data_IF_973906142081
#
_entry.id   IF_973906142081
#
_cell.length_a   1.000
_cell.length_b   1.000
_cell.length_c   1.000
_cell.angle_alpha   90.00
_cell.angle_beta   90.00
_cell.angle_gamma   90.00
#
_symmetry.space_group_name_H-M   'P 1'
#
loop_
_entity.id
_entity.type
_entity.pdbx_description
1 polymer ?
#
# COMPACT_ATOMS: atom_id res chain seq x y z
N UNK A 1 33.17 47.74 72.25
CA UNK A 1 32.33 47.91 72.53
C UNK A 1 31.27 48.88 71.95
N UNK A 2 30.91 49.24 70.38
CA UNK A 2 30.06 50.31 69.99
C UNK A 2 29.24 49.50 68.95
N UNK A 3 28.90 48.39 68.78
CA UNK A 3 28.52 47.98 67.73
C UNK A 3 27.09 47.14 67.86
N UNK A 4 26.22 46.89 68.98
CA UNK A 4 24.85 46.64 69.34
C UNK A 4 23.87 47.75 69.12
N UNK A 5 23.89 49.01 68.88
CA UNK A 5 22.68 49.67 69.33
C UNK A 5 22.40 50.21 67.17
N UNK A 6 23.00 49.56 66.86
CA UNK A 6 22.32 49.82 64.68
C UNK A 6 21.24 48.79 64.62
N UNK A 7 21.15 47.66 65.12
CA UNK A 7 20.06 46.70 64.80
C UNK A 7 18.45 46.25 65.10
N UNK A 8 18.31 48.16 65.81
CA UNK A 8 16.75 47.60 66.91
C UNK A 8 16.09 48.64 66.20
N UNK A 9 15.92 49.01 65.01
CA UNK A 9 15.03 50.29 64.60
C UNK A 9 14.70 49.75 63.04
N UNK A 10 14.65 48.11 62.80
CA UNK A 10 14.57 47.97 61.54
C UNK A 10 13.09 46.97 61.49
N UNK A 11 13.03 46.82 62.83
CA UNK A 11 11.66 45.81 63.06
C UNK A 11 10.13 46.77 63.69
N UNK A 12 9.67 47.82 62.89
CA UNK A 12 8.61 48.73 63.21
C UNK A 12 7.67 47.66 61.92
N UNK A 13 6.14 47.10 62.85
CA UNK A 13 5.65 46.37 62.43
C UNK A 13 4.77 47.42 61.16
N UNK A 14 4.91 47.54 60.00
CA UNK A 14 4.36 48.27 58.95
C UNK A 14 2.35 48.10 59.67
N UNK A 15 2.57 49.55 59.76
CA UNK A 15 0.92 49.91 60.12
C UNK A 15 0.14 49.93 59.16
N UNK A 16 -1.40 48.60 58.67
CA UNK A 16 -1.84 48.91 57.50
C UNK A 16 -1.72 50.44 57.01
N UNK A 17 -2.34 51.06 55.64
CA UNK A 17 -2.81 51.48 55.39
C UNK A 17 -4.11 52.48 55.62
N UNK A 18 -4.38 53.48 57.08
CA UNK A 18 -5.61 53.51 57.73
C UNK A 18 -6.22 54.38 56.45
N UNK A 19 -7.28 53.81 55.85
CA UNK A 19 -8.23 54.42 55.39
C UNK A 19 -8.65 55.80 55.28
N UNK A 20 -8.21 56.87 54.43
CA UNK A 20 -9.06 58.03 55.00
C UNK A 20 -9.89 58.81 55.09
N UNK A 21 -11.13 57.54 55.74
CA UNK A 21 -12.73 57.46 56.50
C UNK A 21 -12.36 57.14 57.50
N UNK A 22 -11.31 56.13 57.73
CA UNK A 22 -11.53 55.36 59.47
C UNK A 22 -12.80 54.54 59.23
N UNK A 23 -13.40 54.34 58.43
CA UNK A 23 -14.73 52.87 58.42
C UNK A 23 -13.91 51.99 57.40
N UNK A 24 -13.66 50.81 57.64
CA UNK A 24 -12.89 49.47 57.56
C UNK A 24 -13.74 48.96 56.91
N UNK A 25 -14.37 49.17 55.58
CA UNK A 25 -15.80 48.45 54.85
C UNK A 25 -15.37 46.98 54.26
N UNK A 26 -15.84 46.36 55.64
CA UNK A 26 -16.03 44.78 55.76
C UNK A 26 -16.88 44.74 54.10
N UNK A 27 -16.25 44.29 52.90
CA UNK A 27 -17.40 43.87 51.93
C UNK A 27 -17.48 42.21 52.23
N UNK A 28 -18.84 42.34 52.53
CA UNK A 28 -19.31 40.87 52.43
C UNK A 28 -19.91 40.89 51.02
N UNK A 29 -19.27 40.16 50.45
CA UNK A 29 -19.26 39.14 49.00
C UNK A 29 -20.63 38.51 49.05
N UNK A 30 -21.71 38.64 48.07
CA UNK A 30 -22.71 37.63 48.20
C UNK A 30 -22.72 36.66 48.36
N UNK A 31 -23.11 35.35 49.03
CA UNK A 31 -22.52 34.13 48.49
C UNK A 31 -22.98 33.58 47.38
N UNK A 32 -23.90 33.77 46.46
CA UNK A 32 -23.92 33.19 44.91
C UNK A 32 -22.17 33.76 44.35
N UNK A 33 -21.50 34.94 44.51
CA UNK A 33 -20.36 35.62 43.99
C UNK A 33 -19.41 34.35 44.31
N UNK A 34 -19.58 33.89 45.78
CA UNK A 34 -18.56 32.75 45.96
C UNK A 34 -19.24 31.50 45.44
N UNK A 35 -19.94 31.39 45.60
CA UNK A 35 -20.39 29.88 44.93
C UNK A 35 -19.93 29.77 43.21
N UNK A 36 -19.84 31.16 42.55
CA UNK A 36 -19.74 31.17 41.41
C UNK A 36 -18.16 30.81 40.96
N UNK A 37 -17.33 31.39 41.82
CA UNK A 37 -16.08 32.01 41.96
C UNK A 37 -15.81 30.27 42.22
N UNK A 38 -16.67 29.54 43.17
CA UNK A 38 -15.96 28.02 43.32
C UNK A 38 -16.26 26.91 41.89
N UNK A 39 -17.48 27.36 40.96
CA UNK A 39 -17.71 26.24 40.32
C UNK A 39 -16.48 26.96 38.79
N UNK A 40 -16.27 28.18 38.82
CA UNK A 40 -15.22 28.77 37.49
C UNK A 40 -14.33 27.97 38.24
N UNK A 41 -13.38 28.18 39.28
CA UNK A 41 -12.34 27.35 39.66
C UNK A 41 -12.23 25.33 39.20
N UNK A 42 -13.35 24.74 39.60
CA UNK A 42 -13.81 23.50 39.31
C UNK A 42 -13.50 23.76 37.91
N UNK A 43 -14.44 24.09 37.03
CA UNK A 43 -13.95 24.13 35.34
C UNK A 43 -12.53 24.25 34.86
N UNK A 44 -12.50 25.59 35.28
CA UNK A 44 -10.93 26.06 34.85
C UNK A 44 -9.85 24.84 35.25
N UNK A 45 -9.95 24.29 36.55
CA UNK A 45 -9.05 23.12 37.12
C UNK A 45 -9.51 21.86 36.26
N UNK A 46 -10.64 21.60 35.70
CA UNK A 46 -11.28 20.32 35.46
C UNK A 46 -11.18 20.30 33.59
N UNK A 47 -10.87 21.73 33.41
CA UNK A 47 -10.83 22.03 31.66
C UNK A 47 -9.30 21.73 31.15
N UNK A 48 -8.42 22.27 32.43
CA UNK A 48 -6.98 22.11 32.62
C UNK A 48 -6.42 21.04 32.57
N UNK A 49 -6.95 20.47 33.35
CA UNK A 49 -6.81 18.91 33.67
C UNK A 49 -6.90 17.77 32.32
N UNK A 50 -8.44 18.23 31.63
CA UNK A 50 -8.59 17.10 30.71
C UNK A 50 -8.10 17.70 28.81
N UNK A 51 -7.71 18.79 29.27
CA UNK A 51 -6.47 19.30 28.13
C UNK A 51 -5.14 18.54 28.18
N UNK A 52 -4.74 18.27 29.24
CA UNK A 52 -3.55 17.41 29.80
C UNK A 52 -3.93 16.35 28.79
N UNK A 53 -4.83 15.75 29.36
CA UNK A 53 -5.16 13.86 29.40
C UNK A 53 -5.56 13.85 28.03
N UNK A 54 -6.15 14.52 27.23
CA UNK A 54 -6.06 14.76 26.12
C UNK A 54 -5.19 15.00 24.70
N UNK A 55 -4.23 15.42 25.21
CA UNK A 55 -2.81 15.40 24.46
C UNK A 55 -2.40 14.26 25.02
N UNK A 56 -1.96 14.00 25.65
CA UNK A 56 -1.62 12.73 26.35
C UNK A 56 -1.82 11.40 25.71
N UNK A 57 -3.57 11.63 25.50
CA UNK A 57 -4.14 10.59 25.03
C UNK A 57 -4.08 10.13 23.39
N UNK A 58 -3.88 11.58 22.40
CA UNK A 58 -3.21 11.69 21.33
C UNK A 58 -1.84 11.27 21.07
N UNK A 59 -0.72 11.61 21.96
CA UNK A 59 0.33 11.29 22.06
C UNK A 59 0.68 9.50 21.62
N UNK A 60 -0.32 9.07 23.07
CA UNK A 60 -0.12 7.43 23.32
C UNK A 60 -0.77 6.68 22.19
N UNK A 61 -2.13 7.33 21.36
CA UNK A 61 -2.56 6.82 20.05
C UNK A 61 -1.40 6.99 19.18
N UNK A 62 -0.56 8.43 18.74
CA UNK A 62 0.22 7.99 17.89
C UNK A 62 1.21 7.23 18.08
N UNK A 63 1.74 6.86 19.09
CA UNK A 63 2.71 5.89 19.55
C UNK A 63 2.50 4.14 19.37
N UNK A 64 1.18 4.17 19.69
CA UNK A 64 0.10 3.10 19.18
C UNK A 64 0.56 2.64 17.91
N UNK A 65 0.09 3.52 17.00
CA UNK A 65 -0.19 3.33 15.54
C UNK A 65 1.46 2.78 14.95
N UNK A 66 2.27 4.15 15.40
CA UNK A 66 3.62 3.93 14.70
C UNK A 66 4.58 2.61 15.21
N UNK A 67 4.11 2.61 16.51
CA UNK A 67 5.14 1.19 16.97
C UNK A 67 5.25 -0.37 16.28
N UNK A 68 4.34 -0.50 15.55
CA UNK A 68 4.30 -1.38 14.52
C UNK A 68 5.26 -1.38 13.47
N UNK A 69 5.43 0.06 12.99
CA UNK A 69 6.42 0.64 11.77
C UNK A 69 7.97 0.36 12.52
N UNK A 70 8.51 0.20 14.04
CA UNK A 70 9.30 0.04 13.96
C UNK A 70 10.09 -1.57 14.77
N UNK A 71 8.89 -2.20 14.23
CA UNK A 71 9.19 -3.75 14.92
C UNK A 71 9.63 -4.23 13.88
N UNK A 72 10.77 -5.18 14.01
CA UNK A 72 11.45 -5.86 13.32
C UNK A 72 10.57 -6.44 12.41
N UNK A 73 10.51 -6.81 11.01
CA UNK A 73 10.21 -7.76 10.40
C UNK A 73 10.29 -8.61 10.57
N UNK A 74 9.37 -9.72 10.77
CA UNK A 74 9.86 -11.33 10.86
C UNK A 74 9.45 -12.41 9.51
N UNK A 75 10.60 -12.67 9.15
CA UNK A 75 10.53 -13.62 7.71
C UNK A 75 9.99 -14.89 8.37
N UNK A 76 8.99 -15.55 7.44
CA UNK A 76 8.86 -16.64 8.02
C UNK A 76 8.98 -17.64 7.33
N UNK A 77 9.63 -19.20 7.24
CA UNK A 77 10.58 -19.79 6.68
C UNK A 77 9.85 -19.90 5.50
N UNK A 78 11.00 -19.92 4.03
CA UNK A 78 10.17 -19.97 2.83
C UNK A 78 9.34 -21.35 2.83
N UNK A 79 8.21 -21.11 2.27
CA UNK A 79 7.45 -22.66 2.00
C UNK A 79 7.73 -23.09 0.71
N UNK A 80 8.20 -24.16 0.53
CA UNK A 80 7.94 -24.88 -0.99
C UNK A 80 6.22 -25.18 -1.43
N UNK A 81 6.50 -24.94 -2.76
CA UNK A 81 4.99 -25.71 -3.22
C UNK A 81 5.50 -26.35 -4.23
N UNK A 82 5.11 -27.31 -4.50
CA UNK A 82 4.89 -28.44 -5.74
C UNK A 82 3.91 -27.77 -6.68
N UNK A 83 4.80 -27.61 -8.15
CA UNK A 83 4.13 -27.28 -8.60
C UNK A 83 4.25 -28.35 -9.98
N UNK A 84 2.42 -28.61 -10.70
CA UNK A 84 2.13 -28.91 -11.63
C UNK A 84 3.02 -29.78 -12.58
N UNK A 85 3.15 -30.95 -13.10
CA UNK A 85 4.23 -31.31 -14.22
C UNK A 85 3.86 -29.97 -15.49
N UNK A 86 2.58 -29.75 -15.79
CA UNK A 86 2.18 -28.18 -16.42
C UNK A 86 3.40 -26.92 -16.58
N UNK A 87 3.48 -26.67 -15.51
CA UNK A 87 4.57 -25.40 -15.34
C UNK A 87 5.87 -26.30 -14.96
N UNK A 88 6.21 -27.49 -15.08
CA UNK A 88 7.62 -28.19 -15.28
C UNK A 88 8.51 -27.69 -16.60
N UNK A 89 7.71 -27.12 -17.77
CA UNK A 89 8.63 -27.02 -18.77
C UNK A 89 9.07 -25.77 -19.14
N UNK A 90 9.64 -25.09 -17.97
CA UNK A 90 10.35 -24.21 -18.01
C UNK A 90 10.10 -22.90 -17.13
N UNK A 91 9.99 -22.37 -16.08
CA UNK A 91 9.71 -21.33 -15.56
C UNK A 91 10.05 -20.11 -16.18
N UNK A 92 9.09 -19.06 -16.52
CA UNK A 92 9.70 -18.03 -17.20
C UNK A 92 9.25 -16.28 -16.47
N UNK A 93 8.07 -16.77 -15.62
CA UNK A 93 8.04 -15.67 -14.61
C UNK A 93 6.89 -15.81 -13.68
N UNK A 94 7.43 -15.38 -12.47
CA UNK A 94 6.26 -15.75 -10.73
C UNK A 94 6.00 -14.41 -10.88
N UNK A 95 4.99 -14.38 -9.70
CA UNK A 95 4.49 -13.16 -9.12
C UNK A 95 3.50 -13.37 -8.46
N UNK A 96 2.87 -12.90 -7.51
CA UNK A 96 1.69 -12.80 -6.19
C UNK A 96 1.25 -11.72 -6.37
N UNK A 97 -0.25 -12.27 -5.71
CA UNK A 97 -1.10 -11.08 -5.62
C UNK A 97 0.19 -9.77 -4.30
N UNK A 98 -0.95 -8.55 -4.01
CA UNK A 98 -0.76 -7.66 -2.90
C UNK A 98 0.15 -8.25 -1.66
N UNK A 99 -1.13 -9.19 -1.39
CA UNK A 99 -0.99 -10.53 0.24
C UNK A 99 -0.59 -11.48 0.44
N UNK A 100 0.33 -12.17 -0.92
CA UNK A 100 1.05 -13.19 -1.21
C UNK A 100 0.60 -14.07 -0.65
N UNK A 101 -0.89 -14.01 -1.01
CA UNK A 101 -1.80 -15.41 -0.84
C UNK A 101 -2.52 -16.37 -1.78
N UNK A 102 -1.65 -15.69 -2.86
CA UNK A 102 -1.91 -16.00 -4.59
C UNK A 102 -0.55 -15.84 -5.12
N UNK A 103 -0.17 -17.25 -6.03
CA UNK A 103 1.12 -17.22 -6.74
C UNK A 103 0.55 -17.39 -8.13
N UNK A 104 1.20 -16.82 -8.70
CA UNK A 104 0.84 -17.18 -10.46
C UNK A 104 2.01 -17.23 -11.02
N UNK A 105 2.37 -18.37 -11.62
CA UNK A 105 3.79 -18.81 -12.73
C UNK A 105 3.34 -18.82 -14.04
N UNK A 106 4.58 -18.52 -15.07
CA UNK A 106 3.91 -18.66 -16.18
C UNK A 106 5.00 -19.15 -16.76
N UNK A 107 4.72 -20.22 -17.97
CA UNK A 107 5.93 -21.61 -18.47
C UNK A 107 6.07 -21.19 -19.49
N UNK A 108 7.15 -21.71 -20.27
CA UNK A 108 8.16 -21.01 -21.18
C UNK A 108 6.83 -21.18 -22.86
N UNK A 109 6.11 -22.43 -22.70
CA UNK A 109 5.21 -22.63 -23.54
C UNK A 109 3.59 -21.72 -23.59
N UNK A 110 3.92 -20.93 -22.64
CA UNK A 110 2.79 -19.86 -22.42
C UNK A 110 1.56 -20.52 -21.61
N UNK A 111 1.63 -21.53 -21.26
CA UNK A 111 0.75 -21.51 -19.72
C UNK A 111 1.07 -20.69 -18.68
N UNK A 112 -0.10 -20.48 -17.75
CA UNK A 112 -0.17 -19.81 -17.07
C UNK A 112 -0.88 -20.37 -15.73
N UNK A 113 -0.37 -21.18 -14.98
CA UNK A 113 -0.56 -21.41 -13.43
C UNK A 113 -0.61 -20.50 -12.09
N UNK A 114 -2.24 -20.58 -11.66
CA UNK A 114 -2.42 -19.77 -10.17
C UNK A 114 -2.26 -20.82 -9.10
N UNK A 115 -1.81 -20.52 -8.18
CA UNK A 115 -1.58 -21.34 -6.71
C UNK A 115 -2.58 -20.36 -5.84
N UNK A 116 -2.69 -21.19 -4.30
CA UNK A 116 -2.86 -20.60 -3.45
C UNK A 116 -1.55 -21.16 -2.77
N UNK A 117 -1.20 -20.04 -2.26
CA UNK A 117 0.54 -20.01 -1.50
C UNK A 117 -0.18 -20.75 -0.36
N UNK A 118 -1.12 -20.78 0.24
CA UNK A 118 -1.24 -21.46 1.72
C UNK A 118 -1.69 -23.23 1.52
N UNK A 119 -2.11 -23.36 0.53
CA UNK A 119 -2.39 -24.67 0.50
C UNK A 119 -1.18 -25.66 -0.75
N UNK A 120 -0.70 -24.55 -1.83
CA UNK A 120 0.24 -24.94 -2.73
C UNK A 120 -1.05 -25.96 -4.11
N UNK A 121 -2.52 -25.38 -3.87
CA UNK A 121 -3.30 -26.36 -4.76
C UNK A 121 -3.30 -25.23 -6.04
N UNK A 122 -3.36 -26.09 -7.38
CA UNK A 122 -3.94 -25.27 -8.38
C UNK A 122 -5.42 -24.61 -8.36
N UNK A 123 -5.31 -23.10 -8.52
CA UNK A 123 -6.80 -22.75 -8.48
C UNK A 123 -7.16 -22.49 -9.80
N UNK A 124 -6.34 -21.91 -10.62
CA UNK A 124 -6.53 -22.09 -12.44
C UNK A 124 -5.96 -22.32 -13.24
N UNK A 125 -5.63 -22.79 -14.53
CA UNK A 125 -4.51 -23.20 -15.31
C UNK A 125 -5.08 -22.51 -16.53
N UNK A 126 -4.47 -21.82 -17.35
CA UNK A 126 -5.45 -21.33 -18.85
C UNK A 126 -3.58 -21.85 -19.74
N UNK A 127 -4.04 -22.09 -21.10
CA UNK A 127 -3.32 -23.36 -21.95
C UNK A 127 -2.25 -22.00 -22.86
N UNK A 128 -1.09 -21.97 -23.04
CA UNK A 128 -0.37 -20.64 -24.33
C UNK A 128 -1.33 -20.32 -25.42
N UNK A 129 -2.71 -21.09 -26.25
CA UNK A 129 -3.58 -20.75 -27.04
C UNK A 129 -4.23 -19.95 -26.03
N UNK A 130 -4.69 -19.90 -24.90
CA UNK A 130 -5.74 -19.19 -24.70
C UNK A 130 -4.99 -17.94 -24.18
N UNK A 131 -3.66 -18.02 -23.26
CA UNK A 131 -3.08 -16.36 -23.06
C UNK A 131 -2.67 -16.01 -24.02
N UNK A 132 -2.19 -16.64 -25.26
CA UNK A 132 -1.31 -15.54 -26.48
C UNK A 132 -0.08 -15.95 -26.49
N UNK A 133 -0.07 -16.68 -25.05
CA UNK A 133 2.03 -16.36 -24.87
C UNK A 133 2.54 -17.20 -25.41
N UNK A 134 2.19 -18.13 -26.50
CA UNK A 134 2.52 -19.44 -27.20
C UNK A 134 3.45 -19.05 -27.74
N UNK A 135 5.19 -19.93 -27.35
CA UNK A 135 6.89 -18.64 -27.56
C UNK A 135 7.09 -18.15 -26.99
N UNK A 136 6.96 -17.46 -25.92
CA UNK A 136 7.35 -16.78 -25.19
C UNK A 136 8.14 -17.36 -24.05
N UNK A 137 9.70 -16.30 -24.70
CA UNK A 137 10.81 -16.72 -23.97
C UNK A 137 11.07 -15.71 -22.33
N UNK A 138 10.71 -14.75 -22.31
CA UNK A 138 11.11 -14.08 -21.61
C UNK A 138 9.88 -12.75 -21.18
N UNK A 139 9.55 -12.63 -19.95
CA UNK A 139 8.59 -11.78 -19.16
C UNK A 139 8.80 -10.78 -18.07
N UNK A 140 9.37 -9.64 -18.48
CA UNK A 140 9.50 -8.46 -17.78
C UNK A 140 8.51 -7.71 -16.97
N UNK A 141 8.79 -8.02 -15.84
CA UNK A 141 7.55 -6.69 -15.22
C UNK A 141 7.84 -5.62 -15.33
N UNK A 142 7.67 -4.44 -16.02
CA UNK A 142 8.15 -2.61 -15.79
C UNK A 142 6.98 -1.68 -15.60
N UNK A 143 7.57 -0.55 -14.46
CA UNK A 143 6.44 0.21 -14.46
C UNK A 143 5.43 -0.11 -13.16
N UNK A 144 3.84 0.61 -13.82
CA UNK A 144 3.22 0.00 -12.78
C UNK A 144 1.94 -0.87 -13.77
N UNK A 145 0.58 -0.73 -12.96
CA UNK A 145 -0.55 -1.51 -13.82
C UNK A 145 -0.01 -2.94 -14.40
N UNK A 146 0.72 -3.64 -13.59
CA UNK A 146 0.43 -4.87 -14.02
C UNK A 146 1.66 -5.35 -15.72
N UNK A 147 2.12 -3.78 -16.37
CA UNK A 147 2.85 -4.14 -17.33
C UNK A 147 4.06 -4.72 -17.26
N UNK A 148 4.17 -5.49 -18.81
CA UNK A 148 5.15 -6.68 -19.31
C UNK A 148 5.66 -6.28 -20.07
N UNK A 149 7.09 -6.45 -20.65
CA UNK A 149 7.76 -6.62 -21.44
C UNK A 149 7.84 -8.68 -21.66
N UNK A 150 7.42 -8.34 -22.95
CA UNK A 150 7.81 -10.34 -24.05
C UNK A 150 8.90 -9.97 -24.75
N UNK A 151 9.28 -10.82 -24.44
CA UNK A 151 10.57 -11.78 -25.87
C UNK A 151 9.78 -12.69 -26.14
N UNK A 152 10.10 -12.78 -27.65
CA UNK A 152 9.49 -14.31 -28.34
C UNK A 152 10.41 -14.59 -29.23
N UNK A 153 10.53 -16.17 -30.46
CA UNK A 153 11.35 -16.08 -31.04
C UNK A 153 11.17 -15.31 -32.29
N UNK A 154 9.91 -14.76 -32.41
CA UNK A 154 9.84 -13.71 -33.77
C UNK A 154 9.71 -12.29 -33.35
N UNK A 155 9.95 -11.98 -31.84
CA UNK A 155 10.10 -10.45 -31.73
C UNK A 155 9.77 -10.44 -30.58
N UNK A 156 9.08 -9.10 -29.84
CA UNK A 156 9.06 -8.69 -28.79
C UNK A 156 7.32 -8.16 -28.35
N UNK A 157 7.06 -7.48 -27.37
CA UNK A 157 5.73 -7.24 -26.95
C UNK A 157 5.87 -6.15 -25.63
N UNK A 158 4.68 -5.35 -25.58
CA UNK A 158 4.02 -5.23 -24.29
C UNK A 158 2.94 -5.60 -24.04
N UNK A 159 2.33 -5.68 -22.90
CA UNK A 159 1.04 -5.86 -22.59
C UNK A 159 1.26 -5.96 -20.97
N UNK A 160 -0.24 -6.76 -20.54
CA UNK A 160 -0.41 -6.71 -19.08
C UNK A 160 -0.18 -8.00 -18.82
N UNK A 161 0.69 -8.41 -17.71
CA UNK A 161 0.37 -9.79 -17.05
C UNK A 161 0.71 -9.86 -15.58
N UNK A 162 -0.31 -10.50 -14.67
CA UNK A 162 -0.55 -10.18 -12.93
C UNK A 162 -2.13 -10.77 -12.88
N UNK A 163 -2.24 -10.30 -11.61
CA UNK A 163 -3.44 -10.68 -11.14
C UNK A 163 -4.21 -9.44 -10.71
N UNK A 164 -5.47 -9.10 -11.40
CA UNK A 164 -6.05 -7.50 -10.94
C UNK A 164 -6.90 -7.82 -9.80
N UNK A 165 -6.49 -6.89 -8.82
CA UNK A 165 -7.24 -7.28 -7.92
C UNK A 165 -8.72 -6.33 -7.52
N UNK A 166 -9.80 -6.84 -7.38
CA UNK A 166 -11.05 -5.82 -7.08
C UNK A 166 -11.89 -6.25 -5.82
N UNK A 167 -12.27 -5.53 -5.09
CA UNK A 167 -13.17 -6.15 -3.75
C UNK A 167 -14.44 -6.03 -3.94
N UNK A 168 -14.93 -7.35 -2.86
CA UNK A 168 -16.11 -8.46 -3.04
C UNK A 168 -16.76 -7.78 -1.77
N UNK A 169 -18.31 -7.68 -2.18
CA UNK A 169 -19.23 -7.86 -0.51
C UNK A 169 -19.37 -9.13 -0.38
N UNK A 170 -19.10 -9.16 1.00
CA UNK A 170 -19.69 -10.30 1.56
C UNK A 170 -21.25 -11.21 1.04
N UNK A 171 -22.36 -9.84 0.77
CA UNK A 171 -23.17 -10.81 0.04
C UNK A 171 -22.88 -10.89 -1.26
N UNK A 172 -22.06 -10.85 -2.02
CA UNK A 172 -21.68 -11.00 -3.27
C UNK A 172 -21.16 -12.39 -3.83
N UNK A 173 -20.36 -12.58 -2.65
CA UNK A 173 -19.84 -14.10 -2.88
C UNK A 173 -20.57 -15.45 -3.42
N UNK A 174 -19.55 -15.39 -4.14
CA UNK A 174 -20.42 -17.05 -4.62
C UNK A 174 -20.51 -18.48 -3.64
N UNK A 175 -21.27 -19.06 -3.91
CA UNK A 175 -21.87 -19.68 -2.59
C UNK A 175 -20.73 -20.69 -2.32
N UNK A 176 -19.89 -21.33 -3.41
CA UNK A 176 -18.35 -22.21 -3.40
C UNK A 176 -17.45 -21.43 -2.18
N UNK A 177 -17.27 -19.44 -1.82
CA UNK A 177 -16.61 -19.02 -1.11
C UNK A 177 -17.29 -18.60 -0.10
N UNK A 178 -18.58 -18.77 0.01
CA UNK A 178 -19.10 -18.12 1.25
C UNK A 178 -18.47 -18.96 2.78
N UNK A 179 -17.77 -20.09 2.88
CA UNK A 179 -17.23 -20.79 3.83
C UNK A 179 -15.36 -20.54 3.77
N UNK A 180 -14.91 -19.99 3.11
CA UNK A 180 -13.33 -19.56 2.95
C UNK A 180 -12.79 -19.13 4.09
N UNK A 181 -11.80 -20.36 4.82
CA UNK A 181 -11.30 -19.39 6.38
C UNK A 181 -10.36 -18.55 6.00
N UNK A 182 -10.00 -17.67 6.68
CA UNK A 182 -9.15 -16.06 6.30
C UNK A 182 -7.38 -16.85 6.16
N UNK A 183 -7.16 -15.86 4.94
CA UNK A 183 -5.56 -16.07 4.23
C UNK A 183 -5.71 -17.47 3.91
N UNK A 184 -7.09 -17.40 3.35
CA UNK A 184 -7.00 -18.65 2.23
C UNK A 184 -7.52 -17.93 1.10
N UNK A 185 -7.73 -19.07 -0.48
CA UNK A 185 -7.85 -18.56 -1.78
C UNK A 185 -8.41 -20.19 -2.75
N UNK A 186 -9.73 -19.98 -2.87
CA UNK A 186 -10.30 -20.76 -3.81
C UNK A 186 -10.81 -20.17 -5.09
N UNK A 187 -11.06 -21.19 -6.31
CA UNK A 187 -11.36 -20.57 -7.17
C UNK A 187 -12.83 -20.79 -6.93
N UNK A 188 -13.67 -20.23 -7.28
CA UNK A 188 -15.12 -19.71 -7.36
C UNK A 188 -16.49 -18.98 -8.32
N UNK A 189 -16.93 -19.81 -9.45
CA UNK A 189 -17.54 -18.95 -10.11
C UNK A 189 -16.42 -18.76 -11.49
N UNK A 190 -16.05 -17.57 -11.61
CA UNK A 190 -15.08 -17.27 -13.51
C UNK A 190 -13.78 -16.56 -12.14
N UNK A 191 -13.61 -16.56 -11.41
CA UNK A 191 -12.63 -15.54 -10.58
C UNK A 191 -12.17 -16.50 -9.28
N UNK A 192 -11.01 -16.23 -8.65
CA UNK A 192 -10.39 -16.43 -7.37
C UNK A 192 -10.61 -15.66 -6.43
N UNK A 193 -11.67 -16.08 -5.42
CA UNK A 193 -11.58 -15.16 -4.18
C UNK A 193 -10.63 -15.83 -3.20
N UNK A 194 -9.86 -14.39 -2.35
CA UNK A 194 -9.15 -14.42 -1.57
C UNK A 194 -9.73 -14.53 0.32
N UNK A 195 -9.89 -14.50 0.77
CA UNK A 195 -10.38 -13.88 2.23
C UNK A 195 -9.03 -13.56 2.95
N UNK A 196 -9.28 -12.25 2.97
CA UNK A 196 -7.90 -11.61 3.97
C UNK A 196 -7.90 -11.80 5.63
N UNK A 197 -7.06 -11.67 6.17
CA UNK A 197 -6.74 -11.45 7.67
C UNK A 197 -8.05 -10.66 7.94
N UNK A 198 -8.03 -9.24 7.72
CA UNK A 198 -8.98 -8.37 8.07
C UNK A 198 -10.33 -8.42 7.73
N UNK A 199 -10.58 -9.56 7.54
CA UNK A 199 -12.14 -10.57 7.15
C UNK A 199 -13.01 -9.64 5.74
N UNK A 200 -11.76 -9.35 4.97
CA UNK A 200 -12.52 -8.50 3.67
C UNK A 200 -12.62 -9.72 2.52
N UNK A 201 -13.42 -9.96 1.16
CA UNK A 201 -13.01 -10.28 0.95
C UNK A 201 -12.20 -9.33 -0.77
N UNK A 202 -11.45 -10.19 -1.23
CA UNK A 202 -10.76 -9.83 -2.77
C UNK A 202 -11.19 -10.89 -3.50
N UNK A 203 -11.22 -10.30 -5.11
CA UNK A 203 -11.53 -10.80 -6.45
C UNK A 203 -10.26 -10.98 -6.99
N UNK A 204 -9.61 -11.72 -7.64
CA UNK A 204 -8.62 -11.96 -8.26
C UNK A 204 -8.85 -12.28 -9.86
N UNK A 205 -8.44 -11.81 -10.86
CA UNK A 205 -8.41 -12.37 -11.94
C UNK A 205 -7.19 -12.14 -12.83
N UNK A 206 -6.79 -13.04 -13.25
CA UNK A 206 -6.33 -13.25 -14.35
C UNK A 206 -5.97 -12.05 -15.46
N UNK A 207 -4.93 -11.25 -15.61
CA UNK A 207 -4.84 -10.45 -16.64
C UNK A 207 -3.59 -10.89 -17.63
N UNK A 208 -4.11 -11.23 -18.78
CA UNK A 208 -3.18 -11.44 -19.76
C UNK A 208 -3.29 -10.48 -21.38
N UNK A 209 -2.84 -9.57 -21.49
CA UNK A 209 -2.76 -9.48 -23.04
C UNK A 209 -1.78 -8.43 -23.09
N UNK A 210 -1.95 -8.65 -24.74
CA UNK A 210 -0.48 -8.04 -25.48
C UNK A 210 -1.21 -6.90 -26.31
N UNK A 211 -0.73 -5.61 -25.86
CA UNK A 211 -0.95 -4.63 -26.36
C UNK A 211 -0.53 -4.70 -27.67
N UNK A 212 0.95 -4.97 -28.05
CA UNK A 212 1.31 -4.79 -29.69
C UNK A 212 2.25 -5.91 -29.47
N UNK A 213 2.51 -6.71 -31.03
CA UNK A 213 3.63 -7.47 -31.26
C UNK A 213 4.85 -6.61 -32.15
N UNK A 214 5.83 -6.49 -32.28
CA UNK A 214 6.89 -6.33 -32.96
C UNK A 214 7.88 -6.88 -33.43
N UNK A 215 8.41 -7.19 -34.87
CA UNK A 215 8.88 -8.41 -34.99
C UNK A 215 10.40 -7.45 -34.73
N UNK A 216 11.68 -8.52 -34.22
CA UNK A 216 13.12 -8.26 -33.37
C UNK A 216 13.66 -7.62 -34.94
N UNK A 217 13.41 -8.17 -36.21
CA UNK A 217 14.08 -7.33 -37.52
C UNK A 217 15.38 -7.98 -37.64
N UNK A 218 15.76 -8.88 -36.90
CA UNK A 218 17.08 -9.50 -36.87
C UNK A 218 16.95 -11.18 -36.62
N UNK A 219 16.20 -11.57 -35.92
CA UNK A 219 15.99 -12.95 -35.08
C UNK A 219 15.07 -12.85 -34.07
N UNK A 220 15.43 -14.20 -33.02
CA UNK A 220 14.62 -14.23 -31.92
C UNK A 220 15.26 -13.12 -31.16
N UNK A 221 14.69 -12.40 -29.83
CA UNK A 221 14.91 -11.68 -28.60
C UNK A 221 15.22 -12.49 -28.15
N UNK A 222 16.29 -12.74 -27.43
CA UNK A 222 17.07 -12.91 -26.35
C UNK A 222 16.92 -12.48 -25.03
N UNK A 223 16.87 -11.15 -25.06
CA UNK A 223 16.72 -10.55 -23.59
C UNK A 223 15.91 -8.85 -24.12
N UNK A 224 14.93 -8.98 -23.00
CA UNK A 224 13.97 -7.55 -22.94
C UNK A 224 13.89 -6.63 -22.05
N UNK A 225 14.15 -5.60 -22.28
CA UNK A 225 13.46 -4.77 -20.89
C UNK A 225 12.91 -3.59 -21.02
N UNK A 226 12.08 -3.03 -19.80
CA UNK A 226 11.60 -2.02 -20.17
C UNK A 226 11.53 -0.64 -19.01
N UNK A 227 11.00 0.83 -19.37
CA UNK A 227 11.04 1.48 -18.20
C UNK A 227 9.98 2.34 -19.32
N UNK A 228 8.75 2.77 -17.95
CA UNK A 228 8.17 4.02 -18.18
C UNK A 228 8.86 5.35 -17.99
N UNK A 229 8.67 5.73 -18.92
CA UNK A 229 8.98 7.20 -19.38
C UNK A 229 7.32 8.26 -19.35
N UNK A 230 7.44 9.55 -18.78
CA UNK A 230 6.80 10.44 -18.94
C UNK A 230 5.67 10.58 -19.94
N UNK A 231 6.38 9.89 -21.42
CA UNK A 231 5.72 9.87 -22.82
C UNK A 231 5.06 8.41 -23.57
N UNK A 232 5.37 7.63 -22.22
CA UNK A 232 5.08 6.48 -22.27
C UNK A 232 6.56 5.31 -22.28
N UNK A 233 5.69 3.86 -22.61
CA UNK A 233 6.98 3.30 -22.24
C UNK A 233 8.16 3.13 -23.54
N UNK A 234 9.11 2.66 -22.85
CA UNK A 234 10.84 2.63 -23.80
C UNK A 234 10.85 1.43 -23.39
N UNK A 235 11.01 0.39 -24.58
CA UNK A 235 11.43 -0.97 -24.42
C UNK A 235 12.77 -1.13 -24.73
N UNK A 236 13.59 -2.26 -24.67
CA UNK A 236 14.71 -2.21 -25.68
C UNK A 236 15.16 -4.15 -25.36
N UNK A 237 14.92 -4.24 -26.79
CA UNK A 237 15.50 -6.15 -27.17
C UNK A 237 16.25 -6.24 -27.72
N UNK A 238 17.35 -7.03 -27.61
CA UNK A 238 18.38 -7.34 -27.91
C UNK A 238 18.01 -8.95 -28.45
N UNK A 239 18.51 -9.06 -30.29
CA UNK A 239 18.38 -9.94 -30.72
C UNK A 239 19.67 -10.67 -30.71
N UNK A 240 19.82 -12.48 -30.83
CA UNK A 240 20.50 -13.03 -31.28
C UNK A 240 21.88 -12.89 -32.12
N UNK A 241 22.02 -11.79 -32.62
CA UNK A 241 22.71 -11.46 -33.99
C UNK A 241 23.77 -10.39 -32.79
N UNK A 242 22.95 -9.99 -31.53
CA UNK A 242 23.97 -9.06 -30.88
C UNK A 242 23.02 -7.71 -30.83
N UNK A 243 22.41 -7.23 -31.74
CA UNK A 243 21.36 -6.07 -32.25
C UNK A 243 20.60 -5.58 -31.27
N UNK A 244 20.50 -4.70 -31.00
CA UNK A 244 20.06 -3.95 -29.57
C UNK A 244 18.92 -2.86 -30.48
N UNK A 245 17.73 -3.30 -30.05
CA UNK A 245 16.52 -2.50 -30.55
C UNK A 245 15.95 -1.35 -29.21
N UNK A 246 15.99 -0.24 -29.86
CA UNK A 246 15.54 0.86 -28.64
C UNK A 246 13.82 1.14 -29.44
N UNK A 247 12.63 1.09 -28.82
CA UNK A 247 11.37 2.01 -29.20
C UNK A 247 11.01 2.54 -27.95
N UNK A 248 10.59 3.57 -28.54
CA UNK A 248 9.74 4.40 -27.20
C UNK A 248 7.87 4.63 -28.00
N UNK A 249 7.19 4.40 -27.27
CA UNK A 249 5.56 4.01 -27.49
C UNK A 249 5.30 5.40 -26.88
N UNK A 250 5.06 6.56 -27.81
CA UNK A 250 4.49 7.50 -27.44
C UNK A 250 2.80 7.21 -27.57
N UNK A 251 2.19 7.38 -25.88
CA UNK A 251 0.49 7.17 -26.13
C UNK A 251 0.12 8.59 -26.10
N UNK A 252 -0.82 8.88 -26.81
CA UNK A 252 -1.90 10.36 -27.16
C UNK A 252 -2.77 10.22 -26.10
N UNK A 253 -3.90 10.22 -25.01
CA UNK A 253 -5.10 10.32 -25.01
C UNK A 253 -5.24 11.61 -25.77
N UNK A 254 -6.48 11.43 -26.74
CA UNK A 254 -7.29 12.85 -27.13
C UNK A 254 -8.43 13.09 -26.16
N UNK A 255 -8.17 14.37 -25.32
CA UNK A 255 -8.86 14.75 -24.57
C UNK A 255 -10.56 14.68 -25.03
N UNK A 256 -11.08 14.71 -25.71
CA UNK A 256 -12.03 15.16 -26.64
C UNK A 256 -13.30 13.80 -27.07
N UNK A 257 -12.09 13.15 -27.50
CA UNK A 257 -13.17 11.72 -27.88
C UNK A 257 -12.71 10.19 -26.99
N UNK A 258 -11.52 10.82 -25.96
CA UNK A 258 -11.26 9.71 -25.18
C UNK A 258 -10.61 8.63 -25.74
N UNK A 259 -9.87 8.78 -27.08
CA UNK A 259 -9.04 8.00 -27.85
C UNK A 259 -7.85 7.69 -27.40
N UNK A 260 -6.90 6.71 -27.62
CA UNK A 260 -5.43 6.66 -27.11
C UNK A 260 -5.23 5.89 -28.51
N UNK A 261 -4.08 7.16 -29.16
CA UNK A 261 -3.60 7.38 -30.37
C UNK A 261 -1.77 6.66 -30.03
N UNK A 262 -1.30 5.61 -30.69
CA UNK A 262 0.14 4.90 -29.99
C UNK A 262 0.53 5.30 -31.13
N UNK A 263 1.85 5.66 -31.08
CA UNK A 263 2.55 5.62 -32.04
C UNK A 263 4.03 5.33 -31.51
N UNK A 264 4.59 4.58 -32.44
CA UNK A 264 5.82 3.85 -32.03
C UNK A 264 7.31 4.80 -32.60
N UNK A 265 8.12 5.03 -32.12
CA UNK A 265 9.29 5.52 -32.92
C UNK A 265 10.50 5.08 -32.58
N UNK A 266 11.13 3.82 -33.10
CA UNK A 266 12.08 3.27 -32.87
C UNK A 266 13.37 3.34 -34.17
N UNK A 267 14.92 3.01 -33.45
CA UNK A 267 16.22 3.52 -34.24
C UNK A 267 17.15 1.94 -33.90
#
# INVERSE_FOLDING_TARGET
SRERGYLRRLTSPLQPPQSFTGRTRRRTTHPWVRAGDAIARVVITAGGIGTIVAVLGVLVFLIAVTAPLFSSASISPARQVALTEAAASGVIAVGCDETGLVAWVLSADGHLGVFSTATGTLLLEQTGGETGLAGVRIARPFGRDLKTAFAFDDGFAIGRLGLESSFVAASDLPAAARGLPENEAAFAGDAIIVHHADGHFGRLQPVIEIEEHRPAGGGAAVDVDATELATGPLIAALGEDGSVRIEAISQRRNLLTDEVITEATGS
#
